data_IF_462825535920
#
_entry.id   IF_462825535920
#
_cell.length_a   1.000
_cell.length_b   1.000
_cell.length_c   1.000
_cell.angle_alpha   90.00
_cell.angle_beta   90.00
_cell.angle_gamma   90.00
#
_symmetry.space_group_name_H-M   'P 1'
#
loop_
_entity.id
_entity.type
_entity.pdbx_description
1 polymer ?
#
# COMPACT_ATOMS: atom_id res chain seq x y z
N UNK A 1 -29.23 9.26 29.74
CA UNK A 1 -28.75 9.25 28.37
C UNK A 1 -27.62 9.47 27.95
N UNK A 2 -26.90 11.26 27.98
CA UNK A 2 -25.87 11.44 28.07
C UNK A 2 -24.50 10.23 28.32
N UNK A 3 -24.59 9.77 29.42
CA UNK A 3 -22.93 8.60 29.51
C UNK A 3 -23.00 7.74 27.91
N UNK A 4 -24.36 7.25 27.27
CA UNK A 4 -24.51 6.18 26.82
C UNK A 4 -23.69 7.16 25.06
N UNK A 5 -23.89 8.00 24.62
CA UNK A 5 -23.77 8.64 23.81
C UNK A 5 -22.12 8.92 23.82
N UNK A 6 -21.95 9.66 25.31
CA UNK A 6 -20.14 9.83 25.33
C UNK A 6 -19.57 8.43 25.07
N UNK A 7 -20.02 7.22 25.35
CA UNK A 7 -18.73 6.05 25.12
C UNK A 7 -19.16 5.67 23.92
N UNK A 8 -20.33 5.91 22.87
CA UNK A 8 -20.41 5.86 21.67
C UNK A 8 -19.39 6.58 20.71
N UNK A 9 -19.34 7.33 20.94
CA UNK A 9 -18.39 8.63 20.97
C UNK A 9 -16.87 8.03 20.79
N UNK A 10 -16.65 7.93 21.87
CA UNK A 10 -15.07 7.39 22.13
C UNK A 10 -14.74 5.98 21.29
N UNK A 11 -15.78 5.00 20.88
CA UNK A 11 -16.01 3.66 20.22
C UNK A 11 -15.79 4.61 18.81
N UNK A 12 -16.27 5.58 17.91
CA UNK A 12 -16.41 5.45 17.10
C UNK A 12 -14.58 6.33 16.42
N UNK A 13 -13.69 7.12 17.28
CA UNK A 13 -13.34 7.94 17.39
C UNK A 13 -11.82 6.71 17.03
N UNK A 14 -11.76 5.58 17.65
CA UNK A 14 -10.58 4.40 17.13
C UNK A 14 -10.79 3.86 15.80
N UNK A 15 -12.23 4.27 15.68
CA UNK A 15 -12.44 3.19 14.16
C UNK A 15 -11.78 3.78 13.28
N UNK A 16 -11.10 5.27 13.16
CA UNK A 16 -10.85 5.97 11.97
C UNK A 16 -9.31 5.74 12.11
N UNK A 17 -8.61 5.41 12.89
CA UNK A 17 -7.19 5.08 12.98
C UNK A 17 -6.89 4.36 11.85
N UNK A 18 -7.93 3.30 11.14
CA UNK A 18 -7.53 2.25 10.20
C UNK A 18 -6.71 2.39 8.74
N UNK A 19 -6.59 4.33 8.49
CA UNK A 19 -6.18 4.31 7.21
C UNK A 19 -4.38 4.38 7.43
N UNK A 20 -3.79 3.48 7.06
CA UNK A 20 -2.72 3.12 6.85
C UNK A 20 -2.02 4.63 6.36
N UNK A 21 -0.54 4.76 6.84
CA UNK A 21 0.04 6.23 6.52
C UNK A 21 0.39 6.23 4.68
N UNK A 22 -0.08 7.19 4.18
CA UNK A 22 0.06 7.44 2.65
C UNK A 22 1.48 8.14 3.05
N UNK A 23 2.40 7.86 1.98
CA UNK A 23 3.72 8.33 2.00
C UNK A 23 4.10 8.39 0.29
N UNK A 24 4.74 9.73 0.12
CA UNK A 24 5.33 9.85 -1.56
C UNK A 24 6.05 10.93 -1.49
N UNK A 25 7.06 10.74 -2.64
CA UNK A 25 8.68 11.50 -2.74
C UNK A 25 8.46 11.22 -4.30
N UNK A 26 9.65 12.65 -4.90
CA UNK A 26 10.02 12.51 -5.88
C UNK A 26 8.93 13.76 -6.58
N UNK A 27 9.34 13.35 -7.92
CA UNK A 27 8.45 14.44 -8.89
C UNK A 27 7.35 13.76 -10.43
N UNK A 28 6.11 14.11 -9.74
CA UNK A 28 5.19 13.45 -11.04
C UNK A 28 4.53 14.64 -12.07
N UNK A 29 4.73 14.05 -13.42
CA UNK A 29 4.40 15.40 -14.35
C UNK A 29 3.05 14.83 -14.66
N UNK A 30 1.81 15.51 -15.37
CA UNK A 30 0.92 15.20 -16.04
C UNK A 30 -0.57 13.88 -15.55
N UNK A 31 -0.13 14.02 -14.01
CA UNK A 31 -1.16 12.71 -13.39
C UNK A 31 -1.13 12.89 -12.03
N UNK A 32 -1.21 12.05 -10.79
CA UNK A 32 -1.55 11.41 -9.81
C UNK A 32 -0.71 10.70 -9.03
N UNK A 33 -0.68 10.16 -8.12
CA UNK A 33 -0.73 8.63 -7.20
C UNK A 33 -1.19 8.86 -5.77
N UNK A 34 -2.12 7.87 -5.48
CA UNK A 34 -3.31 7.88 -4.53
C UNK A 34 -2.70 6.61 -3.50
N UNK A 35 -2.45 6.95 -2.46
CA UNK A 35 -3.12 5.62 -1.55
C UNK A 35 -4.52 5.49 -0.48
N UNK A 36 -5.13 4.46 -1.30
CA UNK A 36 -6.22 3.58 -0.24
C UNK A 36 -5.99 3.07 0.99
N UNK A 37 -6.99 2.35 1.44
CA UNK A 37 -6.79 1.34 2.38
C UNK A 37 -5.86 -0.09 2.35
N UNK A 38 -6.13 -0.41 1.30
CA UNK A 38 -5.47 -1.77 0.18
C UNK A 38 -5.10 -1.49 -0.93
N UNK A 39 -4.44 -0.30 -1.40
CA UNK A 39 -4.05 -0.23 -2.32
C UNK A 39 -3.06 0.89 -2.77
N UNK A 40 -2.34 1.10 -3.61
CA UNK A 40 -1.44 2.44 -4.42
C UNK A 40 -2.32 2.36 -6.03
N UNK A 41 -2.27 3.35 -6.10
CA UNK A 41 -2.87 3.38 -7.68
C UNK A 41 -1.95 4.52 -8.68
N UNK A 42 -1.91 4.61 -9.69
CA UNK A 42 -1.46 5.76 -10.40
C UNK A 42 -1.23 5.65 -11.78
N UNK A 43 -1.93 6.99 -12.34
CA UNK A 43 -2.29 7.56 -14.09
C UNK A 43 -1.38 8.95 -14.02
N UNK A 44 -0.16 8.64 -14.62
CA UNK A 44 0.70 9.99 -14.94
C UNK A 44 1.16 9.69 -16.23
N UNK A 45 2.19 11.04 -16.76
CA UNK A 45 3.16 10.99 -18.10
C UNK A 45 4.56 10.42 -17.79
N UNK A 46 4.52 11.03 -16.52
CA UNK A 46 5.93 10.59 -16.11
C UNK A 46 6.41 10.80 -14.29
N UNK A 47 6.61 9.51 -13.29
CA UNK A 47 6.82 9.30 -12.43
C UNK A 47 8.63 9.23 -12.00
N UNK A 48 9.13 9.87 -11.06
CA UNK A 48 10.66 9.56 -10.98
C UNK A 48 10.45 9.58 -9.09
N UNK A 49 10.69 8.27 -8.22
CA UNK A 49 10.45 8.72 -6.92
C UNK A 49 9.52 7.41 -6.66
N UNK A 50 9.23 7.40 -4.99
CA UNK A 50 8.29 6.72 -4.77
C UNK A 50 7.12 6.92 -3.88
N UNK A 51 6.38 5.70 -3.84
CA UNK A 51 4.99 5.69 -2.90
C UNK A 51 4.79 5.01 -1.81
N UNK A 52 4.22 4.85 -0.98
CA UNK A 52 4.15 4.06 0.38
C UNK A 52 2.93 3.97 0.93
N UNK A 53 2.44 2.98 1.25
CA UNK A 53 1.30 2.87 2.00
C UNK A 53 1.51 1.48 3.38
N UNK A 54 1.17 2.01 4.19
CA UNK A 54 1.76 1.46 6.05
C UNK A 54 0.33 0.37 5.53
N UNK A 55 0.81 -1.08 6.36
CA UNK A 55 -0.74 -2.08 6.18
C UNK A 55 -0.27 -2.59 7.72
N UNK A 56 -0.83 -2.73 8.43
CA UNK A 56 -0.94 -3.31 10.07
C UNK A 56 -1.00 -4.54 9.76
N UNK A 57 -0.69 -5.50 10.25
CA UNK A 57 -0.47 -7.23 10.19
C UNK A 57 -0.29 -8.03 11.07
N UNK A 58 -0.86 -9.28 11.66
CA UNK A 58 -1.06 -10.23 12.92
C UNK A 58 -0.42 -11.33 12.02
N UNK A 59 0.33 -12.01 13.22
CA UNK A 59 1.11 -13.17 13.23
C UNK A 59 -0.33 -14.39 12.64
N UNK A 60 -0.01 -15.02 11.78
CA UNK A 60 -0.34 -16.20 11.38
C UNK A 60 -1.76 -15.29 10.35
N UNK A 61 -1.60 -14.29 9.69
CA UNK A 61 -2.48 -14.12 8.66
C UNK A 61 -1.74 -14.26 7.38
N UNK A 62 -2.90 -14.39 5.86
CA UNK A 62 -2.07 -14.72 5.13
C UNK A 62 -2.88 -13.27 4.10
N UNK A 63 -2.12 -12.89 3.42
CA UNK A 63 -1.94 -11.91 2.53
C UNK A 63 -1.76 -11.77 0.94
N UNK A 64 -2.95 -11.42 0.06
CA UNK A 64 -2.68 -11.48 -1.40
C UNK A 64 -2.18 -10.27 -1.60
N UNK A 65 -1.35 -10.29 -2.47
CA UNK A 65 -0.77 -8.82 -3.14
C UNK A 65 -0.85 -9.05 -4.67
N UNK A 66 -1.84 -8.24 -5.17
CA UNK A 66 -1.88 -7.84 -7.28
C UNK A 66 -0.96 -7.17 -7.35
N UNK A 67 -0.35 -6.98 -8.35
CA UNK A 67 0.07 -5.90 -9.00
C UNK A 67 0.18 -5.97 -10.71
N UNK A 68 -0.55 -4.74 -11.14
CA UNK A 68 -0.79 -4.59 -12.34
C UNK A 68 -0.44 -3.02 -12.91
N UNK A 69 0.95 -3.37 -14.01
CA UNK A 69 0.73 -1.88 -14.78
C UNK A 69 0.84 -2.12 -16.36
N UNK A 70 0.89 -0.72 -16.65
CA UNK A 70 0.57 -0.71 -18.10
C UNK A 70 1.57 0.57 -18.67
N UNK A 71 3.19 0.04 -18.43
CA UNK A 71 4.20 0.65 -18.83
C UNK A 71 4.32 1.21 -20.01
N UNK A 72 4.44 2.53 -20.44
CA UNK A 72 5.12 3.34 -21.51
C UNK A 72 6.21 3.46 -21.77
N UNK A 73 7.16 3.56 -20.76
CA UNK A 73 8.46 3.90 -20.47
C UNK A 73 8.95 4.15 -19.42
N UNK A 74 10.27 3.96 -19.06
CA UNK A 74 10.65 4.19 -17.43
C UNK A 74 10.27 2.58 -16.92
N UNK A 75 11.12 2.37 -15.48
CA UNK A 75 10.69 1.11 -14.42
C UNK A 75 9.71 1.54 -13.43
N UNK A 76 9.54 0.40 -13.09
CA UNK A 76 8.23 0.41 -12.22
C UNK A 76 8.72 -0.85 -11.22
N UNK A 77 9.08 -0.70 -9.86
CA UNK A 77 9.21 -2.04 -8.89
C UNK A 77 8.77 -2.09 -7.90
N UNK A 78 7.23 -3.23 -7.39
CA UNK A 78 6.83 -3.10 -6.32
C UNK A 78 7.01 -4.06 -5.19
N UNK A 79 6.92 -3.69 -4.09
CA UNK A 79 7.82 -4.11 -2.97
C UNK A 79 6.73 -4.58 -1.45
N UNK A 80 7.11 -5.33 -0.67
CA UNK A 80 6.58 -5.35 0.00
C UNK A 80 7.43 -5.54 1.75
N UNK A 81 7.39 -4.77 2.78
CA UNK A 81 9.06 -4.27 3.17
C UNK A 81 8.35 -4.60 5.27
N UNK A 82 9.27 -4.72 5.68
CA UNK A 82 8.52 -4.69 7.21
C UNK A 82 9.14 -3.57 8.04
N UNK A 83 8.61 -3.87 9.45
CA UNK A 83 8.93 -2.29 10.04
C UNK A 83 10.30 -1.92 9.77
N UNK A 84 11.09 -2.74 9.85
CA UNK A 84 13.12 -2.44 9.92
C UNK A 84 13.44 -2.59 8.20
N UNK A 85 12.06 -2.05 7.17
CA UNK A 85 12.49 -1.97 6.14
C UNK A 85 13.15 -2.74 5.06
N UNK A 86 13.11 -4.08 5.72
CA UNK A 86 13.77 -5.48 5.20
C UNK A 86 12.79 -6.09 4.55
N UNK A 87 13.13 -6.49 2.71
CA UNK A 87 11.87 -6.62 1.80
C UNK A 87 11.54 -7.95 2.65
N UNK A 88 10.61 -8.23 2.13
CA UNK A 88 9.52 -9.45 2.73
C UNK A 88 9.34 -9.95 1.18
N UNK A 89 8.82 -9.30 0.16
CA UNK A 89 8.43 -9.73 -1.02
C UNK A 89 8.61 -8.93 -2.01
N UNK A 90 8.88 -9.19 -3.17
CA UNK A 90 9.16 -7.93 -5.10
C UNK A 90 7.48 -9.03 -5.36
N UNK A 91 6.59 -7.83 -6.01
CA UNK A 91 5.51 -8.29 -6.39
C UNK A 91 5.70 -7.69 -8.00
N UNK A 92 5.68 -8.91 -8.45
CA UNK A 92 5.81 -8.86 -10.30
C UNK A 92 4.92 -8.36 -10.51
N UNK A 93 4.58 -7.48 -11.72
CA UNK A 93 3.76 -7.16 -12.55
C UNK A 93 2.85 -8.33 -13.44
N UNK A 94 1.59 -8.60 -13.31
CA UNK A 94 1.07 -9.67 -13.64
C UNK A 94 0.48 -11.06 -12.88
N UNK A 95 1.22 -11.06 -11.69
CA UNK A 95 1.47 -12.11 -11.29
C UNK A 95 0.84 -11.46 -9.82
N UNK A 96 0.32 -13.02 -8.85
CA UNK A 96 -0.36 -12.58 -7.52
C UNK A 96 1.09 -13.12 -6.91
N UNK A 97 0.86 -12.59 -5.36
CA UNK A 97 1.90 -13.57 -4.39
C UNK A 97 1.42 -12.96 -2.87
N UNK A 98 1.99 -14.19 -2.60
CA UNK A 98 0.98 -14.84 -1.19
C UNK A 98 2.17 -14.61 -0.24
N UNK A 99 1.69 -13.63 0.69
CA UNK A 99 2.73 -14.10 2.32
C UNK A 99 2.03 -14.44 3.65
N UNK A 100 2.50 -15.23 4.23
CA UNK A 100 2.41 -16.00 5.86
C UNK A 100 3.01 -14.87 6.36
N UNK A 101 2.27 -14.30 7.39
CA UNK A 101 3.03 -13.00 8.57
C UNK A 101 3.62 -14.07 9.49
N UNK A 102 4.91 -13.82 9.89
CA UNK A 102 5.73 -14.70 10.83
C UNK A 102 5.26 -14.08 12.30
N UNK A 103 4.88 -12.71 12.70
CA UNK A 103 4.97 -12.03 13.31
C UNK A 103 3.79 -10.46 13.44
N UNK A 104 3.37 -10.31 14.48
CA UNK A 104 2.68 -8.98 14.50
C UNK A 104 3.71 -7.58 14.25
N UNK A 105 3.26 -6.54 13.46
CA UNK A 105 4.01 -5.83 12.65
C UNK A 105 3.25 -4.63 11.40
N UNK A 106 3.94 -3.82 11.27
CA UNK A 106 3.42 -2.96 10.47
C UNK A 106 4.11 -2.89 9.24
N UNK A 107 3.78 -3.41 8.29
CA UNK A 107 4.76 -3.57 6.82
C UNK A 107 4.56 -2.20 5.39
N UNK A 108 4.93 -2.26 4.69
CA UNK A 108 4.80 -0.97 3.85
C UNK A 108 4.66 -1.74 2.50
N UNK A 109 3.87 -1.53 1.73
CA UNK A 109 3.44 -1.75 0.41
C UNK A 109 4.77 -0.39 -0.06
N UNK A 110 5.37 -0.88 -0.91
CA UNK A 110 6.54 0.72 -2.05
C UNK A 110 6.46 0.20 -3.03
N UNK A 111 6.29 1.43 -3.80
CA UNK A 111 6.29 1.31 -5.35
C UNK A 111 7.68 2.28 -5.75
N UNK A 112 8.41 1.32 -6.47
CA UNK A 112 9.58 2.65 -6.61
C UNK A 112 9.48 3.07 -8.36
N UNK A 113 9.82 3.91 -8.78
CA UNK A 113 9.62 4.39 -9.89
C UNK A 113 10.70 5.17 -10.37
N UNK A 114 11.24 4.73 -11.73
CA UNK A 114 12.78 5.76 -12.65
C UNK A 114 12.05 6.24 -14.08
N UNK A 115 11.59 7.08 -14.36
CA UNK A 115 11.13 8.02 -15.45
C UNK A 115 9.94 7.10 -15.96
N UNK A 116 8.91 5.98 -15.29
CA UNK A 116 7.91 5.54 -15.37
C UNK A 116 7.41 6.70 -15.29
N UNK A 117 6.19 5.76 -17.05
CA UNK A 117 5.55 6.62 -17.82
C UNK A 117 4.35 5.55 -17.91
N UNK A 118 3.05 5.79 -17.57
CA UNK A 118 1.51 4.96 -17.66
C UNK A 118 0.87 5.34 -16.60
N UNK A 119 0.04 3.66 -15.95
CA UNK A 119 -0.84 3.24 -15.14
C UNK A 119 -0.33 2.50 -14.27
N UNK A 120 -0.81 2.46 -13.11
CA UNK A 120 -0.44 0.92 -12.32
C UNK A 120 -1.24 0.83 -11.23
N UNK A 121 -1.53 0.02 -10.78
CA UNK A 121 -1.96 -0.61 -9.08
C UNK A 121 -1.62 -1.50 -8.83
N UNK A 122 -1.39 -1.52 -7.32
CA UNK A 122 -0.86 -2.20 -6.48
C UNK A 122 -1.85 -2.40 -5.48
N UNK A 123 -2.72 -3.86 -5.26
CA UNK A 123 -3.35 -4.25 -3.80
C UNK A 123 -3.48 -5.00 -3.35
N UNK A 124 -3.93 -5.00 -2.21
CA UNK A 124 -3.97 -6.44 -1.38
C UNK A 124 -4.90 -6.79 -0.51
N UNK A 125 -5.38 -7.57 -0.20
CA UNK A 125 -6.14 -8.56 0.24
C UNK A 125 -6.14 -9.71 1.40
N UNK A 126 -6.56 -9.64 2.46
CA UNK A 126 -6.16 -10.48 3.43
C UNK A 126 -6.68 -11.75 3.06
N UNK A 127 -6.73 -12.96 3.28
CA UNK A 127 -7.49 -14.57 3.13
C UNK A 127 -7.88 -15.01 3.99
N UNK A 128 -9.07 -15.47 3.70
CA UNK A 128 -10.46 -15.81 4.76
C UNK A 128 -9.92 -17.10 5.47
#
# INVERSE_FOLDING_TARGET
>A
MLKIIKNTLLFVLCLVVLSGCFTREGTIVGGKVHGGSNSIDGKYKSFTGFATQDMDVKKGESWTFTFDDKTKQGTIKAYVLDSNDNTILEVNSGNSNNIKVSKDDTYKVKIITEEHGGEFEISWKKEK
#
